data_IF_785796626669
#
_entry.id   IF_785796626669
#
_cell.length_a   1.000
_cell.length_b   1.000
_cell.length_c   1.000
_cell.angle_alpha   90.00
_cell.angle_beta   90.00
_cell.angle_gamma   90.00
#
_symmetry.space_group_name_H-M   'P 1'
#
loop_
_entity.id
_entity.type
_entity.pdbx_description
1 polymer ?
#
# COMPACT_ATOMS: atom_id res chain seq x y z
N UNK A 1 13.26 -37.32 -13.10
CA UNK A 1 14.55 -37.28 -11.92
C UNK A 1 15.53 -36.19 -12.17
N UNK A 2 16.45 -34.98 -11.18
CA UNK A 2 16.53 -34.15 -10.97
C UNK A 2 18.14 -34.24 -12.04
N UNK A 3 18.04 -33.73 -13.10
CA UNK A 3 18.94 -33.28 -14.23
C UNK A 3 20.05 -32.15 -13.93
N UNK A 4 21.20 -32.52 -13.40
CA UNK A 4 22.19 -31.16 -13.24
C UNK A 4 23.13 -30.88 -14.63
N UNK A 5 22.78 -31.23 -15.76
CA UNK A 5 23.13 -31.04 -16.67
C UNK A 5 21.80 -30.17 -18.14
N UNK A 6 20.53 -30.17 -17.34
CA UNK A 6 19.55 -29.80 -17.75
C UNK A 6 19.78 -27.88 -17.41
N UNK A 7 18.47 -27.45 -18.40
CA UNK A 7 18.24 -25.98 -18.03
C UNK A 7 17.99 -25.92 -15.70
N UNK A 8 18.86 -24.66 -15.55
CA UNK A 8 17.96 -24.00 -14.02
C UNK A 8 17.11 -24.02 -13.61
N UNK A 9 16.51 -24.78 -12.82
CA UNK A 9 15.26 -24.35 -11.85
C UNK A 9 15.40 -24.94 -10.47
N UNK A 10 15.35 -23.48 -9.95
CA UNK A 10 15.44 -23.52 -8.28
C UNK A 10 14.38 -22.64 -7.97
N UNK A 11 14.34 -22.29 -6.54
CA UNK A 11 12.95 -21.61 -5.58
C UNK A 11 13.53 -21.11 -4.58
N UNK A 12 13.52 -20.08 -4.62
CA UNK A 12 13.74 -18.80 -3.20
C UNK A 12 12.65 -19.00 -2.42
N UNK A 13 13.09 -19.71 -1.19
CA UNK A 13 12.33 -19.99 0.07
C UNK A 13 12.38 -19.05 1.26
N UNK A 14 13.87 -18.21 1.07
CA UNK A 14 13.63 -17.62 2.37
C UNK A 14 15.00 -16.15 1.57
N UNK A 15 14.31 -14.99 2.30
CA UNK A 15 15.22 -13.91 2.18
C UNK A 15 15.67 -13.48 3.27
N UNK A 16 17.12 -13.15 3.12
CA UNK A 16 17.38 -12.37 5.01
C UNK A 16 18.44 -11.16 4.19
N UNK A 17 18.26 -10.23 5.13
CA UNK A 17 19.00 -8.74 5.44
C UNK A 17 20.38 -8.79 5.94
N UNK A 18 21.45 -9.56 5.23
CA UNK A 18 22.76 -9.45 6.13
C UNK A 18 22.91 -7.75 5.94
N UNK A 19 23.50 -7.53 7.20
CA UNK A 19 24.52 -6.35 8.05
C UNK A 19 25.44 -5.99 6.78
N UNK A 20 26.28 -7.27 6.09
CA UNK A 20 27.90 -7.24 5.74
C UNK A 20 27.45 -7.33 4.02
N UNK A 21 26.66 -8.31 3.75
CA UNK A 21 26.53 -8.89 2.38
C UNK A 21 25.06 -8.75 1.56
N UNK A 22 24.24 -8.06 2.35
CA UNK A 22 23.06 -6.94 1.97
C UNK A 22 22.24 -8.18 1.86
N UNK A 23 21.38 -8.25 0.59
CA UNK A 23 19.65 -9.15 0.72
C UNK A 23 20.85 -10.76 0.11
N UNK A 24 20.28 -11.52 1.12
CA UNK A 24 20.97 -12.90 0.38
C UNK A 24 18.93 -13.58 0.24
N UNK A 25 19.22 -13.94 -1.26
CA UNK A 25 18.16 -15.11 -1.25
C UNK A 25 18.37 -16.61 -1.42
N UNK A 26 17.87 -17.43 -0.23
CA UNK A 26 18.85 -18.51 -0.11
C UNK A 26 17.02 -19.17 -1.03
N UNK A 27 17.59 -20.40 -1.95
CA UNK A 27 17.07 -21.16 -2.86
C UNK A 27 17.46 -22.74 -2.94
N UNK A 28 16.42 -23.37 -3.11
CA UNK A 28 16.80 -25.12 -3.60
C UNK A 28 17.02 -24.89 -5.20
N UNK A 29 17.75 -25.71 -5.55
CA UNK A 29 18.03 -26.49 -6.95
C UNK A 29 17.25 -27.54 -7.02
N UNK A 30 16.15 -27.76 -8.48
CA UNK A 30 15.56 -28.17 -8.61
C UNK A 30 16.09 -29.74 -9.66
N UNK A 31 16.75 -28.49 -10.10
CA UNK A 31 17.07 -29.22 -12.00
C UNK A 31 18.17 -27.99 -12.23
N UNK A 32 19.42 -28.74 -13.18
CA UNK A 32 20.56 -27.63 -13.52
C UNK A 32 21.54 -27.74 -12.91
N UNK A 33 22.57 -26.97 -12.83
CA UNK A 33 23.87 -26.70 -12.31
C UNK A 33 24.17 -25.00 -11.98
N UNK A 34 23.78 -24.10 -11.18
CA UNK A 34 24.29 -22.99 -10.88
C UNK A 34 25.63 -22.72 -10.46
N UNK A 35 26.28 -22.24 -11.07
CA UNK A 35 27.69 -22.20 -10.95
C UNK A 35 27.79 -20.05 -10.61
N UNK A 36 29.21 -19.43 -10.12
CA UNK A 36 29.65 -18.04 -10.52
C UNK A 36 29.55 -18.15 -11.77
N UNK A 37 29.02 -16.75 -11.86
CA UNK A 37 28.77 -16.18 -13.74
C UNK A 37 27.42 -16.62 -14.10
N UNK A 38 26.91 -17.82 -14.01
CA UNK A 38 25.49 -18.07 -14.40
C UNK A 38 24.62 -16.89 -14.27
N UNK A 39 24.07 -16.90 -16.01
CA UNK A 39 23.12 -15.89 -15.35
C UNK A 39 21.56 -16.47 -15.58
N UNK A 40 21.02 -15.65 -14.10
CA UNK A 40 19.58 -16.29 -14.19
C UNK A 40 18.50 -15.60 -14.18
N UNK A 41 17.54 -15.75 -14.75
CA UNK A 41 16.29 -14.94 -14.76
C UNK A 41 15.19 -15.06 -13.43
N UNK A 42 14.66 -14.12 -13.01
CA UNK A 42 13.56 -14.22 -11.79
C UNK A 42 12.34 -14.06 -12.01
N UNK A 43 11.54 -15.32 -11.85
CA UNK A 43 10.16 -15.34 -12.66
C UNK A 43 9.95 -15.15 -14.24
N UNK A 44 9.28 -14.15 -14.68
CA UNK A 44 8.86 -13.90 -15.83
C UNK A 44 9.89 -12.89 -16.63
N UNK A 45 10.69 -12.51 -15.60
CA UNK A 45 11.83 -11.58 -15.43
C UNK A 45 12.30 -11.56 -16.91
N UNK A 46 12.41 -10.34 -17.84
CA UNK A 46 12.98 -9.94 -19.14
C UNK A 46 14.74 -10.05 -18.76
N UNK A 47 15.09 -9.16 -17.46
CA UNK A 47 16.79 -8.89 -17.45
C UNK A 47 17.45 -10.32 -16.81
N UNK A 48 18.21 -10.84 -16.93
CA UNK A 48 18.86 -11.80 -16.23
C UNK A 48 19.74 -10.99 -15.02
N UNK A 49 20.32 -11.65 -14.20
CA UNK A 49 20.82 -10.97 -13.19
C UNK A 49 21.60 -12.45 -13.10
N UNK A 50 23.04 -12.19 -12.82
CA UNK A 50 24.59 -12.62 -12.82
C UNK A 50 25.11 -12.95 -11.42
N UNK A 51 25.12 -13.74 -11.06
CA UNK A 51 25.17 -15.02 -9.86
C UNK A 51 26.89 -14.60 -9.70
N UNK A 52 27.21 -13.42 -9.01
CA UNK A 52 28.49 -12.86 -9.03
C UNK A 52 29.32 -13.36 -7.60
N UNK A 53 28.11 -14.12 -6.66
CA UNK A 53 29.08 -14.61 -5.55
C UNK A 53 27.66 -16.00 -5.08
N UNK A 54 27.61 -17.53 -4.51
CA UNK A 54 27.10 -18.42 -4.58
C UNK A 54 27.86 -18.76 -3.21
N UNK A 55 26.59 -19.03 -2.44
CA UNK A 55 27.15 -19.24 -0.83
C UNK A 55 26.60 -20.73 -0.77
N UNK A 56 26.94 -21.20 0.35
CA UNK A 56 26.19 -22.39 1.37
C UNK A 56 25.90 -22.02 2.53
N UNK A 57 25.13 -21.74 2.76
CA UNK A 57 24.48 -21.85 4.36
C UNK A 57 24.93 -22.49 5.49
N UNK A 58 25.61 -22.24 6.76
CA UNK A 58 26.19 -22.83 7.71
C UNK A 58 25.69 -22.32 9.18
N UNK A 59 24.39 -22.36 9.35
CA UNK A 59 24.05 -21.76 10.57
C UNK A 59 24.08 -19.86 10.16
N UNK A 60 24.62 -18.97 10.80
CA UNK A 60 24.97 -17.89 10.07
C UNK A 60 25.63 -17.41 9.71
N UNK A 61 27.04 -18.57 9.32
CA UNK A 61 27.40 -17.94 8.39
C UNK A 61 27.48 -18.56 7.08
N UNK A 62 28.38 -17.97 6.11
CA UNK A 62 27.93 -18.29 4.60
C UNK A 62 29.58 -18.57 4.32
N UNK A 63 29.78 -19.31 3.15
CA UNK A 63 30.74 -20.16 2.56
C UNK A 63 30.64 -20.48 1.27
N UNK A 64 31.57 -19.46 0.68
CA UNK A 64 31.88 -19.42 -1.21
C UNK A 64 31.47 -20.63 -1.55
N UNK A 65 30.65 -21.09 -2.51
CA UNK A 65 31.07 -22.00 -3.01
C UNK A 65 30.87 -22.19 -4.77
N UNK A 66 31.72 -22.74 -5.04
CA UNK A 66 31.80 -22.94 -6.91
C UNK A 66 30.78 -23.22 -7.92
N UNK A 67 29.58 -24.33 -6.84
CA UNK A 67 28.69 -24.64 -7.90
C UNK A 67 27.31 -25.44 -6.83
N UNK A 68 26.25 -25.02 -7.35
CA UNK A 68 25.35 -25.71 -6.71
C UNK A 68 24.83 -26.68 -7.57
N UNK A 69 24.16 -27.63 -7.29
CA UNK A 69 23.83 -29.13 -7.73
C UNK A 69 22.51 -28.99 -7.64
N UNK A 70 21.69 -30.21 -8.34
CA UNK A 70 20.42 -30.35 -8.01
C UNK A 70 19.86 -31.13 -6.20
N UNK A 71 19.50 -30.55 -5.52
CA UNK A 71 19.09 -31.21 -4.07
C UNK A 71 19.90 -30.02 -3.11
N UNK A 72 21.03 -29.14 -3.63
CA UNK A 72 21.50 -28.34 -2.87
C UNK A 72 20.34 -26.72 -2.13
N UNK A 73 20.89 -26.53 -1.33
CA UNK A 73 20.36 -25.67 -0.61
C UNK A 73 21.50 -24.79 -1.07
N UNK A 74 21.57 -23.08 -1.82
CA UNK A 74 22.68 -22.52 -1.72
C UNK A 74 21.72 -20.89 -1.94
N UNK A 75 22.94 -19.36 -1.64
CA UNK A 75 22.30 -18.49 -1.42
C UNK A 75 23.19 -17.41 -2.70
N UNK A 76 22.52 -16.61 -3.07
CA UNK A 76 23.07 -15.58 -3.93
C UNK A 76 22.77 -14.33 -3.05
N UNK A 77 24.06 -13.41 -3.50
CA UNK A 77 23.69 -12.21 -2.51
C UNK A 77 23.17 -10.73 -3.33
N UNK A 78 23.08 -9.68 -2.68
CA UNK A 78 23.19 -8.35 -3.58
C UNK A 78 21.74 -8.06 -5.03
N UNK A 79 20.72 -8.84 -5.27
CA UNK A 79 19.93 -9.14 -6.52
C UNK A 79 18.66 -8.45 -5.70
N UNK A 80 18.52 -7.97 -6.10
CA UNK A 80 17.39 -6.47 -5.29
C UNK A 80 15.89 -7.36 -5.92
N UNK A 81 15.89 -7.52 -7.18
CA UNK A 81 14.46 -8.40 -7.58
C UNK A 81 14.12 -9.60 -6.93
N UNK A 82 15.25 -10.38 -6.00
CA UNK A 82 14.74 -11.60 -5.66
C UNK A 82 13.72 -11.14 -4.49
N UNK A 83 12.14 -12.08 -4.06
CA UNK A 83 11.64 -12.73 -3.17
C UNK A 83 11.20 -13.51 -3.00
N UNK A 84 10.75 -13.64 -2.23
CA UNK A 84 9.90 -15.04 -1.95
C UNK A 84 9.19 -15.49 -2.48
N UNK A 85 9.74 -16.85 -2.78
CA UNK A 85 8.83 -18.18 -3.33
C UNK A 85 9.30 -17.40 -5.01
N UNK A 86 10.21 -16.80 -5.40
CA UNK A 86 10.44 -16.83 -6.58
C UNK A 86 11.48 -17.64 -7.47
N UNK A 87 10.70 -17.97 -8.36
CA UNK A 87 11.62 -18.95 -9.52
C UNK A 87 12.72 -18.58 -10.10
N UNK A 88 13.85 -18.90 -10.20
CA UNK A 88 15.20 -19.32 -10.79
C UNK A 88 15.31 -20.03 -11.99
N UNK A 89 15.68 -19.10 -13.00
CA UNK A 89 15.89 -20.03 -14.20
C UNK A 89 17.11 -19.29 -15.28
N UNK A 90 17.22 -20.21 -16.00
CA UNK A 90 18.86 -20.20 -16.91
C UNK A 90 18.13 -19.65 -18.53
N UNK A 91 16.62 -20.18 -19.15
CA UNK A 91 16.44 -20.03 -20.12
C UNK A 91 14.48 -20.14 -20.28
N UNK A 92 14.49 -19.16 -21.20
CA UNK A 92 12.93 -18.45 -21.73
C UNK A 92 11.98 -19.48 -21.71
N UNK A 93 13.00 -20.69 -21.79
CA UNK A 93 11.77 -22.56 -22.30
C UNK A 93 10.85 -22.77 -21.19
N UNK A 94 11.56 -22.06 -19.52
CA UNK A 94 11.32 -22.30 -18.31
C UNK A 94 9.96 -21.23 -17.98
N UNK A 95 9.96 -19.93 -18.35
CA UNK A 95 9.04 -18.96 -18.29
C UNK A 95 7.77 -19.28 -17.58
N UNK A 96 7.27 -20.55 -17.84
CA UNK A 96 5.88 -20.87 -17.82
C UNK A 96 6.11 -21.86 -16.38
N UNK A 97 7.13 -22.23 -15.90
CA UNK A 97 7.50 -23.13 -14.32
C UNK A 97 7.04 -22.33 -13.66
N UNK A 98 5.90 -22.03 -12.83
CA UNK A 98 5.60 -21.92 -11.34
C UNK A 98 5.42 -22.58 -10.35
N UNK A 99 6.01 -22.71 -9.36
CA UNK A 99 5.70 -23.20 -8.77
C UNK A 99 4.35 -23.11 -7.55
N UNK A 100 4.04 -23.84 -7.05
CA UNK A 100 2.42 -24.11 -6.09
C UNK A 100 2.97 -23.01 -5.01
N UNK A 101 1.97 -21.67 -5.08
CA UNK A 101 2.23 -20.90 -3.63
C UNK A 101 2.44 -21.35 -2.07
N UNK A 102 3.16 -21.11 -1.47
CA UNK A 102 3.09 -21.37 -0.11
C UNK A 102 1.96 -20.29 0.78
N UNK A 103 1.04 -21.18 0.93
CA UNK A 103 -0.42 -20.19 1.75
C UNK A 103 -0.02 -20.13 3.34
N UNK A 104 0.29 -18.59 2.85
CA UNK A 104 0.85 -18.27 4.69
C UNK A 104 -0.84 -17.58 5.34
N UNK A 105 -0.99 -17.82 7.21
CA UNK A 105 -1.89 -17.25 6.80
C UNK A 105 -1.58 -15.92 7.24
N UNK A 106 -3.05 -15.37 7.09
CA UNK A 106 -3.14 -13.86 6.44
C UNK A 106 -3.14 -13.17 8.17
N UNK A 107 -2.26 -11.80 8.29
CA UNK A 107 -2.33 -11.35 8.90
C UNK A 107 -2.89 -10.42 9.49
N UNK A 108 -3.46 -10.72 10.68
CA UNK A 108 -4.73 -9.93 10.87
C UNK A 108 -4.52 -8.88 11.80
N UNK A 109 -3.79 -9.08 13.16
CA UNK A 109 -3.44 -7.98 13.96
C UNK A 109 -2.62 -6.83 13.42
N UNK A 110 -2.82 -5.75 13.68
CA UNK A 110 -2.20 -4.27 13.17
C UNK A 110 -1.88 -3.37 14.17
N UNK A 111 -0.73 -2.78 13.91
CA UNK A 111 -0.40 -1.55 15.00
C UNK A 111 -0.05 0.08 13.79
N UNK A 112 -0.49 0.59 14.25
CA UNK A 112 0.16 1.67 13.91
C UNK A 112 1.36 2.09 14.23
N UNK A 113 2.48 2.58 13.75
CA UNK A 113 3.58 3.12 13.95
C UNK A 113 4.33 3.75 13.66
N UNK A 114 5.12 4.96 13.97
CA UNK A 114 5.43 6.11 13.78
C UNK A 114 7.36 5.92 14.81
N UNK A 115 7.83 6.85 13.95
CA UNK A 115 9.81 6.91 14.45
C UNK A 115 9.40 7.72 15.71
N UNK A 116 10.20 7.00 17.04
CA UNK A 116 10.23 7.89 17.97
C UNK A 116 10.82 9.14 17.72
N UNK A 117 12.06 9.16 16.96
CA UNK A 117 12.88 10.69 16.68
C UNK A 117 12.75 10.83 15.45
N UNK A 118 12.50 12.52 15.39
CA UNK A 118 12.25 12.74 14.39
C UNK A 118 13.73 13.05 13.53
N UNK A 119 12.75 12.68 11.80
CA UNK A 119 14.42 12.64 11.01
C UNK A 119 14.94 11.04 10.77
N UNK A 120 13.96 10.37 11.49
CA UNK A 120 14.26 9.10 11.46
C UNK A 120 12.94 8.14 10.44
N UNK A 121 11.83 9.06 9.97
CA UNK A 121 11.29 8.46 9.35
C UNK A 121 11.50 7.56 8.29
N UNK A 122 12.50 8.16 7.32
CA UNK A 122 12.99 7.27 5.67
C UNK A 122 13.43 6.55 6.50
N UNK A 123 14.50 5.95 7.60
CA UNK A 123 15.02 4.94 7.81
C UNK A 123 13.88 3.93 8.59
N UNK A 124 13.41 4.22 8.94
CA UNK A 124 11.85 3.62 9.70
C UNK A 124 11.53 2.71 8.22
N UNK A 125 11.03 3.69 7.58
CA UNK A 125 9.83 2.78 6.05
C UNK A 125 11.21 2.04 5.37
N UNK A 126 12.74 2.37 5.47
CA UNK A 126 13.93 0.91 4.61
C UNK A 126 13.74 -0.10 5.53
N UNK A 127 14.00 0.25 7.05
CA UNK A 127 13.73 -0.43 7.74
C UNK A 127 12.53 -1.88 7.79
N UNK A 128 11.54 -1.39 7.62
CA UNK A 128 10.31 -1.95 8.05
C UNK A 128 9.96 -3.15 6.62
N UNK A 129 10.52 -2.34 5.42
CA UNK A 129 10.91 -2.79 4.08
C UNK A 129 11.23 -4.30 4.10
N UNK A 130 12.33 -4.07 4.77
CA UNK A 130 13.69 -5.18 4.57
C UNK A 130 12.97 -6.02 5.43
N UNK A 131 12.65 -5.77 6.57
CA UNK A 131 11.84 -7.18 7.60
C UNK A 131 10.49 -7.79 6.96
N UNK A 132 10.03 -7.09 6.36
CA UNK A 132 8.95 -7.24 5.12
C UNK A 132 8.74 -8.33 4.16
N UNK A 133 10.10 -7.88 3.70
CA UNK A 133 11.03 -8.92 2.33
C UNK A 133 11.33 -10.27 3.43
N UNK A 134 11.75 -10.38 4.49
CA UNK A 134 12.29 -11.96 5.21
C UNK A 134 11.23 -12.50 5.82
N UNK A 135 10.20 -11.47 5.77
CA UNK A 135 8.97 -12.80 6.79
C UNK A 135 7.38 -11.95 5.87
N UNK A 136 6.93 -13.00 5.17
CA UNK A 136 5.88 -13.32 4.37
C UNK A 136 4.33 -13.21 5.17
N UNK A 137 4.64 -12.64 6.46
CA UNK A 137 3.36 -12.75 7.10
C UNK A 137 3.48 -11.34 8.20
N UNK A 138 4.26 -10.45 7.63
CA UNK A 138 4.25 -9.08 7.79
C UNK A 138 4.93 -8.45 7.29
N UNK A 139 3.35 -7.08 7.17
CA UNK A 139 3.17 -6.75 6.30
C UNK A 139 3.02 -5.24 6.67
N UNK A 140 3.33 -4.00 5.30
CA UNK A 140 3.77 -2.92 5.88
C UNK A 140 2.33 -1.79 4.76
N UNK A 141 1.79 -1.55 5.54
CA UNK A 141 0.59 -0.46 4.77
C UNK A 141 0.83 0.90 5.47
N UNK A 142 0.36 2.12 4.36
CA UNK A 142 0.60 3.59 4.49
C UNK A 142 -1.31 3.68 4.35
N UNK A 143 -2.04 3.63 5.51
CA UNK A 143 -3.68 4.06 5.65
C UNK A 143 -3.22 5.67 4.78
N UNK A 144 -4.07 5.84 3.86
CA UNK A 144 -4.15 7.26 3.16
C UNK A 144 -5.04 8.05 3.89
N UNK A 145 -6.34 7.35 4.12
CA UNK A 145 -7.12 8.09 4.89
C UNK A 145 -7.13 8.64 6.66
N UNK A 146 -6.39 8.05 6.98
CA UNK A 146 -6.04 8.31 8.62
C UNK A 146 -4.36 8.81 8.44
N UNK A 147 -3.71 8.97 7.45
CA UNK A 147 -2.16 9.03 7.53
C UNK A 147 -1.59 8.37 8.13
N UNK A 148 -1.80 7.13 8.15
CA UNK A 148 -0.77 6.14 9.02
C UNK A 148 0.02 5.15 8.49
N UNK A 149 1.32 4.88 9.10
CA UNK A 149 2.00 3.32 8.64
C UNK A 149 1.44 2.35 9.66
N UNK A 150 0.95 1.51 8.96
CA UNK A 150 0.17 0.57 10.06
C UNK A 150 0.82 -0.77 9.35
N UNK A 151 1.43 -1.72 10.78
CA UNK A 151 2.36 -2.70 10.83
C UNK A 151 1.49 -4.13 10.67
N UNK A 152 1.52 -5.15 9.90
CA UNK A 152 0.47 -6.41 10.30
C UNK A 152 0.99 -7.34 10.38
N UNK A 153 0.60 -7.88 11.55
CA UNK A 153 1.21 -9.40 11.78
C UNK A 153 0.24 -10.65 12.23
N UNK A 154 0.48 -11.73 12.54
CA UNK A 154 -0.30 -12.45 13.09
C UNK A 154 -0.66 -12.54 14.43
N UNK A 155 0.10 -11.92 15.08
CA UNK A 155 0.02 -11.58 16.35
C UNK A 155 0.55 -10.30 17.34
N UNK A 156 -0.29 -10.20 18.26
CA UNK A 156 0.64 -9.10 18.78
C UNK A 156 2.58 -9.53 19.17
N UNK A 157 2.48 -10.85 19.45
CA UNK A 157 4.03 -11.24 20.20
C UNK A 157 4.64 -11.34 18.92
N UNK A 158 4.00 -11.44 18.02
CA UNK A 158 4.91 -11.02 16.10
C UNK A 158 5.01 -10.17 15.91
N UNK A 159 4.19 -9.03 16.03
CA UNK A 159 4.40 -7.97 15.75
C UNK A 159 5.34 -7.03 16.74
N UNK A 160 5.60 -7.63 18.28
CA UNK A 160 7.07 -6.86 19.35
C UNK A 160 8.14 -7.80 19.07
N UNK A 161 8.38 -8.69 18.25
CA UNK A 161 9.87 -9.34 18.09
C UNK A 161 9.85 -8.45 16.87
N UNK A 162 9.46 -8.55 15.92
CA UNK A 162 9.77 -7.77 14.43
C UNK A 162 10.49 -6.23 14.82
N UNK A 163 9.55 -5.59 15.66
CA UNK A 163 9.78 -4.40 16.58
C UNK A 163 11.04 -4.35 17.44
N UNK A 164 11.25 -5.17 17.69
CA UNK A 164 12.25 -5.60 18.18
C UNK A 164 13.71 -5.47 17.73
N UNK A 165 13.40 -6.14 16.60
CA UNK A 165 14.31 -6.75 15.20
C UNK A 165 14.86 -5.21 14.75
N UNK A 166 13.45 -4.27 14.62
CA UNK A 166 14.02 -2.88 13.96
C UNK A 166 14.58 -2.31 14.74
N UNK A 167 14.90 -2.46 16.13
CA UNK A 167 15.61 -1.55 16.94
C UNK A 167 16.53 -2.11 17.03
N UNK A 168 17.01 -3.65 17.05
CA UNK A 168 17.93 -4.08 17.18
C UNK A 168 19.20 -4.34 16.36
N UNK A 169 18.74 -4.38 15.31
CA UNK A 169 19.52 -4.64 13.81
C UNK A 169 19.45 -3.00 13.06
N UNK A 170 18.58 -2.54 13.22
CA UNK A 170 18.26 -1.09 12.63
C UNK A 170 18.96 -0.13 13.16
N UNK A 171 18.49 0.04 14.28
CA UNK A 171 18.72 1.24 15.78
C UNK A 171 17.56 2.08 15.49
N UNK A 172 16.48 1.75 14.93
CA UNK A 172 15.25 2.64 14.80
C UNK A 172 14.45 2.31 15.92
N UNK A 173 14.06 2.91 17.17
CA UNK A 173 13.12 3.22 17.88
C UNK A 173 11.80 3.37 17.43
N UNK A 174 10.74 3.45 17.95
CA UNK A 174 8.99 3.38 17.57
C UNK A 174 8.01 3.84 18.74
N UNK A 175 7.06 4.11 18.25
CA UNK A 175 6.19 4.32 19.16
C UNK A 175 5.28 3.46 18.31
N UNK A 176 4.34 2.99 18.84
CA UNK A 176 3.04 1.74 18.55
C UNK A 176 1.99 2.32 19.61
N UNK A 177 0.68 2.38 18.38
CA UNK A 177 -0.78 1.92 19.21
C UNK A 177 -1.71 1.60 18.00
N UNK A 178 -2.90 1.45 18.71
CA UNK A 178 -3.82 0.60 18.14
C UNK A 178 -3.76 1.45 16.55
N UNK A 179 -4.23 0.92 15.42
CA UNK A 179 -4.62 2.11 13.93
C UNK A 179 -6.09 2.48 14.35
N UNK A 180 -6.06 4.02 13.83
CA UNK A 180 -7.12 4.57 14.01
C UNK A 180 -8.03 3.65 12.78
N UNK A 181 -9.61 4.11 13.39
CA UNK A 181 -10.51 3.80 12.43
C UNK A 181 -11.13 4.98 11.56
N UNK A 182 -10.75 4.67 10.28
CA UNK A 182 -11.00 5.50 9.26
C UNK A 182 -12.97 5.86 9.15
N UNK A 183 -13.72 6.59 9.94
CA UNK A 183 -14.64 6.91 10.23
C UNK A 183 -15.23 7.46 8.99
N UNK A 184 -16.62 7.43 8.47
CA UNK A 184 -17.35 8.59 7.78
C UNK A 184 -18.47 8.82 8.43
N UNK A 185 -18.87 10.04 7.92
CA UNK A 185 -20.10 11.01 8.01
C UNK A 185 -21.19 10.27 6.76
N UNK A 186 -22.73 10.51 7.27
CA UNK A 186 -23.65 10.17 6.77
C UNK A 186 -24.90 11.22 6.99
N UNK A 187 -25.78 11.59 5.87
CA UNK A 187 -27.28 11.93 6.22
C UNK A 187 -28.14 10.82 6.86
N UNK A 188 -29.00 10.82 8.11
CA UNK A 188 -29.87 10.35 7.91
C UNK A 188 -31.39 10.73 7.49
N UNK A 189 -31.54 11.94 6.84
CA UNK A 189 -32.68 12.61 6.57
C UNK A 189 -32.43 13.01 5.21
N UNK A 190 -33.52 13.92 4.61
CA UNK A 190 -33.88 15.02 3.74
C UNK A 190 -33.11 16.58 4.50
N UNK A 191 -32.53 16.98 3.84
CA UNK A 191 -32.80 18.26 4.39
C UNK A 191 -32.20 19.71 2.92
N UNK A 192 -32.80 20.90 3.60
CA UNK A 192 -32.71 21.79 2.76
C UNK A 192 -31.84 22.92 3.16
N UNK A 193 -30.94 23.61 2.51
CA UNK A 193 -30.03 24.73 2.97
C UNK A 193 -29.80 25.69 1.86
N UNK A 194 -29.86 27.06 2.19
CA UNK A 194 -29.76 28.05 1.70
C UNK A 194 -28.70 29.21 2.21
N UNK A 195 -27.63 29.66 1.25
CA UNK A 195 -27.10 30.55 1.55
C UNK A 195 -26.22 31.48 0.73
N UNK A 196 -26.34 33.08 1.08
CA UNK A 196 -26.12 34.01 0.43
C UNK A 196 -25.35 34.67 0.72
N UNK A 197 -24.34 34.87 -0.15
CA UNK A 197 -22.91 35.78 0.44
C UNK A 197 -22.80 37.36 -0.83
N UNK A 198 -23.11 37.72 -0.10
CA UNK A 198 -23.21 39.65 -0.40
C UNK A 198 -21.86 39.93 0.29
N UNK A 199 -20.58 40.38 -0.28
CA UNK A 199 -20.13 41.28 0.16
C UNK A 199 -19.04 42.50 -0.92
N UNK A 200 -19.47 43.46 -0.35
CA UNK A 200 -18.66 44.68 -1.06
C UNK A 200 -17.99 45.93 0.25
N UNK A 201 -16.69 45.49 -0.22
CA UNK A 201 -15.82 46.05 -0.02
C UNK A 201 -14.70 46.88 -1.02
N UNK A 202 -15.19 48.17 -1.30
CA UNK A 202 -14.71 49.02 -2.28
C UNK A 202 -14.05 48.61 -3.73
N UNK A 203 -14.91 48.60 -5.01
CA UNK A 203 -15.05 47.79 -6.00
C UNK A 203 -15.76 46.81 -6.15
N UNK A 204 -15.51 45.98 -6.90
CA UNK A 204 -16.21 44.76 -7.90
C UNK A 204 -16.88 43.93 -6.50
N UNK A 205 -18.31 44.01 -6.27
CA UNK A 205 -18.81 43.38 -5.48
C UNK A 205 -18.91 41.67 -5.40
N UNK A 206 -18.90 41.15 -4.63
CA UNK A 206 -19.55 39.74 -4.90
C UNK A 206 -20.89 39.25 -4.46
N UNK A 207 -21.00 38.02 -5.27
CA UNK A 207 -22.92 38.02 -5.10
C UNK A 207 -22.70 36.63 -5.49
N UNK A 208 -23.15 35.52 -4.56
CA UNK A 208 -23.77 34.17 -4.87
C UNK A 208 -24.46 34.32 -3.91
N UNK A 209 -25.79 33.17 -4.67
CA UNK A 209 -26.86 32.41 -3.49
C UNK A 209 -27.23 31.24 -3.88
N UNK A 210 -26.78 30.24 -3.22
CA UNK A 210 -26.83 28.74 -3.71
C UNK A 210 -28.36 28.29 -2.60
N UNK A 211 -29.39 27.69 -3.12
CA UNK A 211 -30.40 26.49 -2.72
C UNK A 211 -29.72 24.91 -2.86
N UNK A 212 -29.75 24.11 -1.58
CA UNK A 212 -29.05 23.03 -1.96
C UNK A 212 -29.95 22.06 -1.65
N UNK A 213 -30.47 20.84 -1.74
CA UNK A 213 -30.83 20.01 -1.01
C UNK A 213 -30.23 18.86 -0.91
N UNK A 214 -30.43 18.04 -0.09
CA UNK A 214 -29.84 16.73 0.68
C UNK A 214 -30.28 15.33 0.80
N UNK A 215 -29.90 14.64 0.42
CA UNK A 215 -30.89 13.56 0.61
C UNK A 215 -29.49 11.85 0.94
N UNK A 216 -30.65 11.13 1.89
CA UNK A 216 -29.56 9.80 1.83
C UNK A 216 -29.59 8.93 1.26
N UNK A 217 -27.98 8.58 0.74
CA UNK A 217 -28.35 7.34 -0.29
C UNK A 217 -28.15 6.00 0.05
N UNK A 218 -28.61 5.01 0.01
CA UNK A 218 -28.22 3.15 0.03
C UNK A 218 -26.99 3.12 0.49
N UNK A 219 -26.37 2.82 1.60
CA UNK A 219 -24.90 2.57 1.91
C UNK A 219 -23.82 1.53 0.78
N UNK A 220 -22.55 2.37 0.46
CA UNK A 220 -21.62 2.41 -0.66
C UNK A 220 -22.54 2.53 -1.80
N UNK A 221 -23.00 3.93 -2.31
CA UNK A 221 -23.23 4.44 -3.32
C UNK A 221 -22.22 5.81 -3.70
N UNK A 222 -21.77 5.95 -2.36
CA UNK A 222 -21.12 6.98 -2.59
C UNK A 222 -21.60 8.63 -2.81
N UNK A 223 -21.38 9.37 -3.71
CA UNK A 223 -21.84 11.01 -3.90
C UNK A 223 -22.55 10.84 -5.46
N UNK A 224 -23.17 11.34 -4.91
CA UNK A 224 -24.46 12.05 -6.54
C UNK A 224 -24.53 13.40 -6.43
N UNK A 225 -24.38 14.26 -7.41
CA UNK A 225 -24.88 15.79 -7.74
C UNK A 225 -25.66 15.38 -8.77
N UNK A 226 -26.82 16.52 -8.26
CA UNK A 226 -27.70 16.60 -9.34
C UNK A 226 -28.27 18.36 -9.92
N UNK A 227 -28.27 18.52 -10.92
CA UNK A 227 -28.88 19.92 -11.17
C UNK A 227 -30.42 20.13 -11.81
N UNK A 228 -30.87 20.17 -10.28
CA UNK A 228 -32.46 20.80 -10.69
C UNK A 228 -32.53 21.83 -10.88
N UNK A 229 -31.69 23.05 -11.34
CA UNK A 229 -31.99 24.05 -11.63
C UNK A 229 -32.96 24.53 -13.26
N UNK A 230 -33.77 24.68 -12.97
CA UNK A 230 -34.88 25.13 -14.01
C UNK A 230 -34.92 26.79 -14.23
N UNK A 231 -34.83 27.22 -15.48
CA UNK A 231 -34.87 28.85 -16.06
C UNK A 231 -33.83 29.76 -15.64
N UNK A 232 -32.69 29.60 -16.16
CA UNK A 232 -31.38 30.11 -15.78
C UNK A 232 -31.00 30.91 -14.79
N UNK A 233 -31.36 30.38 -13.73
CA UNK A 233 -31.28 31.46 -12.47
C UNK A 233 -29.57 31.50 -11.72
N UNK A 234 -29.23 30.41 -11.97
CA UNK A 234 -28.03 30.30 -11.87
C UNK A 234 -27.16 29.94 -13.08
N UNK A 235 -26.75 30.52 -13.62
CA UNK A 235 -25.86 30.71 -15.18
C UNK A 235 -24.73 28.97 -15.33
N UNK A 236 -25.06 28.18 -16.16
CA UNK A 236 -24.76 27.04 -16.37
C UNK A 236 -23.05 27.09 -15.97
N UNK A 237 -22.23 28.19 -16.19
CA UNK A 237 -20.56 28.27 -15.92
C UNK A 237 -20.58 28.13 -14.36
N UNK A 238 -21.28 28.32 -13.81
CA UNK A 238 -21.29 28.47 -12.09
C UNK A 238 -21.31 27.44 -11.37
N UNK A 239 -22.36 26.02 -11.85
CA UNK A 239 -22.91 25.16 -11.51
C UNK A 239 -21.55 24.16 -11.13
N UNK A 240 -20.70 24.14 -12.02
CA UNK A 240 -19.37 22.78 -11.83
C UNK A 240 -18.59 24.22 -10.21
N UNK A 241 -18.55 24.86 -10.54
CA UNK A 241 -18.03 25.76 -9.24
C UNK A 241 -18.74 25.47 -7.56
N UNK A 242 -20.29 25.30 -7.72
CA UNK A 242 -21.07 24.60 -6.58
C UNK A 242 -20.69 23.31 -6.36
N UNK A 243 -20.83 22.56 -7.05
CA UNK A 243 -20.52 21.11 -6.49
C UNK A 243 -18.81 21.31 -6.56
N UNK A 244 -18.13 21.71 -7.06
CA UNK A 244 -16.75 22.26 -5.97
C UNK A 244 -16.77 22.54 -4.89
N UNK A 245 -17.73 23.21 -4.16
CA UNK A 245 -17.32 23.66 -3.45
C UNK A 245 -18.45 22.60 -2.56
N UNK A 246 -19.20 21.73 -2.63
CA UNK A 246 -19.85 20.64 -2.08
C UNK A 246 -18.72 19.47 -1.53
N UNK A 247 -18.28 18.99 -2.39
CA UNK A 247 -17.23 18.28 -2.52
C UNK A 247 -15.82 18.39 -1.47
N UNK A 248 -15.47 19.59 -1.56
CA UNK A 248 -14.72 20.12 -0.60
C UNK A 248 -14.96 20.24 0.85
N UNK A 249 -16.46 20.04 0.95
CA UNK A 249 -17.75 19.98 2.39
C UNK A 249 -17.41 18.44 2.86
N UNK A 250 -17.80 18.00 1.90
CA UNK A 250 -17.68 16.44 1.62
C UNK A 250 -16.20 15.95 2.10
N UNK A 251 -15.37 15.97 1.91
CA UNK A 251 -14.31 15.60 2.28
C UNK A 251 -13.63 15.99 3.41
N UNK A 252 -14.07 16.88 3.94
CA UNK A 252 -13.53 17.66 5.12
C UNK A 252 -14.39 17.17 6.35
N UNK A 253 -15.59 16.61 6.16
CA UNK A 253 -16.93 16.44 7.36
C UNK A 253 -17.48 17.76 7.36
N UNK A 254 -18.67 17.94 7.91
CA UNK A 254 -19.64 19.11 8.53
C UNK A 254 -19.71 18.88 9.94
N UNK A 255 -19.53 17.57 10.46
CA UNK A 255 -19.67 17.30 12.09
C UNK A 255 -18.70 17.23 12.91
N UNK A 256 -18.27 15.79 12.72
CA UNK A 256 -16.99 15.54 13.41
C UNK A 256 -15.86 15.65 12.59
N UNK A 257 -15.90 15.90 10.95
CA UNK A 257 -14.26 15.95 10.88
C UNK A 257 -14.37 14.82 9.72
N UNK A 258 -14.80 14.05 9.40
CA UNK A 258 -14.94 12.73 8.94
C UNK A 258 -15.44 13.38 7.74
N UNK A 259 -14.99 12.50 6.32
CA UNK A 259 -15.58 12.59 5.26
C UNK A 259 -16.72 11.72 5.27
N UNK A 260 -17.65 12.81 4.61
CA UNK A 260 -19.09 12.20 4.09
C UNK A 260 -19.21 11.49 2.95
N UNK A 261 -19.94 10.42 3.00
CA UNK A 261 -20.31 9.74 2.03
C UNK A 261 -21.89 9.35 1.86
N UNK A 262 -22.51 8.52 0.90
CA UNK A 262 -24.01 8.00 0.68
C UNK A 262 -24.54 9.19 0.49
N UNK A 263 -24.16 10.49 -0.08
CA UNK A 263 -25.42 11.54 0.00
C UNK A 263 -25.77 11.94 -1.46
N UNK A 264 -26.76 12.26 -1.72
CA UNK A 264 -27.15 13.13 -2.96
C UNK A 264 -27.09 14.48 -2.70
N UNK A 265 -26.62 15.34 -3.56
CA UNK A 265 -26.82 16.84 -3.39
C UNK A 265 -27.44 17.36 -4.35
N UNK A 266 -28.63 18.03 -3.95
CA UNK A 266 -29.42 18.32 -5.46
C UNK A 266 -29.23 19.99 -5.53
N UNK A 267 -28.48 21.25 -6.48
CA UNK A 267 -28.65 22.15 -6.55
C UNK A 267 -30.43 22.61 -7.12
N UNK A 268 -30.93 23.65 -6.30
CA UNK A 268 -32.14 24.11 -6.42
C UNK A 268 -32.30 25.64 -6.82
N UNK A 269 -33.60 25.64 -7.27
CA UNK A 269 -34.05 26.86 -7.88
C UNK A 269 -34.23 27.67 -6.40
N UNK A 270 -34.23 29.01 -6.13
CA UNK A 270 -34.07 29.89 -5.40
C UNK A 270 -36.06 29.72 -5.09
N UNK A 271 -36.41 28.66 -3.89
CA UNK A 271 -38.27 28.96 -3.69
C UNK A 271 -38.34 30.41 -3.53
N UNK A 272 -39.30 30.54 -4.67
CA UNK A 272 -40.13 31.90 -4.47
C UNK A 272 -40.73 31.81 -3.68
N UNK A 273 -40.79 33.14 -2.45
CA UNK A 273 -41.87 32.56 -1.56
C UNK A 273 -42.87 32.59 -2.33
N UNK A 274 -43.82 31.73 -1.61
CA UNK A 274 -45.24 31.85 -2.00
C UNK A 274 -45.92 32.85 -1.54
N UNK A 275 -46.56 33.93 -2.45
CA UNK A 275 -46.74 34.51 -1.84
C UNK A 275 -48.41 34.21 -1.61
N UNK A 276 -48.81 34.18 -0.93
CA UNK A 276 -50.32 33.98 -0.26
C UNK A 276 -50.99 35.27 0.13
#
# INVERSE_FOLDING_TARGET
>A
KPDPAAHVIADVFNIVNDPFVGKLGIFRVYQGTVKKDTQLFVDDGKKPFKVAHLFKMKGKDHVEIAQAIPGDIAAVAKIDELHFDAVLHDSHDEDQIHLAPLDFPKPMFGLAVEAASKGHEQKLSIALHKLAEEDPCFHVEHEIETNETVVRGLSDLHLRINLQRLKDRYGVEVKSRPPRIAYRETVGANAEGHHRHKKQTGGAGQFGEVFLRIEPLPRGTGFEFLDEVKGGTIPGQFRPAVEKGVRQVLASGAVAGYPIQDVRVAIQKSAQPNNA
#
